data_IF_670676243117
#
_entry.id   IF_670676243117
#
_cell.length_a   1.000
_cell.length_b   1.000
_cell.length_c   1.000
_cell.angle_alpha   90.00
_cell.angle_beta   90.00
_cell.angle_gamma   90.00
#
_symmetry.space_group_name_H-M   'P 1'
#
loop_
_entity.id
_entity.type
_entity.pdbx_description
1 polymer ?
#
# COMPACT_ATOMS: atom_id res chain seq x y z
N UNK A 1 -0.59 -12.19 8.15
CA UNK A 1 -0.31 -11.10 9.13
C UNK A 1 0.38 -11.52 10.38
N UNK A 2 0.18 -10.73 11.03
CA UNK A 2 1.57 -10.51 12.17
C UNK A 2 0.20 -11.15 13.35
N UNK A 3 0.90 -12.07 14.33
CA UNK A 3 0.26 -12.28 15.57
C UNK A 3 -0.84 -10.83 16.35
N UNK A 4 0.26 -9.89 16.43
CA UNK A 4 -0.25 -8.64 17.50
C UNK A 4 -1.14 -8.35 16.15
N UNK A 5 -1.35 -7.71 14.80
CA UNK A 5 -2.32 -7.41 14.57
C UNK A 5 -3.50 -7.87 14.35
N UNK A 6 -3.63 -9.54 14.05
CA UNK A 6 -4.32 -10.06 14.15
C UNK A 6 -5.12 -9.45 15.33
N UNK A 7 -4.60 -9.95 16.28
CA UNK A 7 -5.51 -9.48 18.11
C UNK A 7 -6.31 -7.87 17.80
N UNK A 8 -5.32 -7.21 17.39
CA UNK A 8 -6.10 -5.54 17.04
C UNK A 8 -7.17 -5.51 16.83
N UNK A 9 -7.09 -6.48 15.27
CA UNK A 9 -8.26 -6.14 14.42
C UNK A 9 -9.14 -7.41 14.82
N UNK A 10 -9.18 -8.27 15.30
CA UNK A 10 -10.20 -9.02 15.76
C UNK A 10 -10.98 -8.62 17.02
N UNK A 11 -10.43 -7.50 17.83
CA UNK A 11 -10.90 -6.59 18.92
C UNK A 11 -12.25 -6.46 19.40
N UNK A 12 -12.56 -5.84 18.23
CA UNK A 12 -13.99 -5.32 17.83
C UNK A 12 -15.03 -6.21 18.01
N UNK A 13 -14.51 -7.42 17.65
CA UNK A 13 -15.99 -8.73 17.03
C UNK A 13 -15.50 -9.29 18.32
N UNK A 14 -15.18 -9.45 19.19
CA UNK A 14 -14.54 -10.46 20.33
C UNK A 14 -15.82 -9.70 21.41
N UNK A 15 -15.48 -7.77 21.39
CA UNK A 15 -16.17 -7.33 22.15
C UNK A 15 -17.53 -6.79 22.37
N UNK A 16 -18.12 -7.17 20.87
CA UNK A 16 -19.22 -7.06 20.38
C UNK A 16 -20.32 -8.69 20.95
N UNK A 17 -18.99 -10.04 21.08
CA UNK A 17 -19.80 -10.95 21.51
C UNK A 17 -20.26 -10.77 23.26
N UNK A 18 -18.92 -10.04 23.90
CA UNK A 18 -18.54 -10.28 25.31
C UNK A 18 -19.53 -9.65 25.76
N UNK A 19 -20.05 -8.44 24.79
CA UNK A 19 -21.57 -8.00 25.89
C UNK A 19 -22.36 -8.82 26.05
N UNK A 20 -22.69 -9.73 25.50
CA UNK A 20 -24.06 -10.68 25.43
C UNK A 20 -24.08 -12.24 25.74
N UNK A 21 -22.95 -12.61 25.40
CA UNK A 21 -22.29 -14.64 26.00
C UNK A 21 -21.17 -14.35 26.91
N UNK A 22 -20.88 -15.49 27.24
CA UNK A 22 -19.73 -15.59 27.93
C UNK A 22 -18.43 -15.98 27.50
N UNK A 23 -17.24 -15.24 28.34
CA UNK A 23 -16.30 -14.70 27.79
C UNK A 23 -15.64 -15.55 26.93
N UNK A 24 -15.95 -17.28 27.53
CA UNK A 24 -15.20 -18.32 26.80
C UNK A 24 -16.56 -18.62 25.62
N UNK A 25 -17.44 -18.24 25.20
CA UNK A 25 -17.96 -18.68 23.89
C UNK A 25 -17.66 -17.31 22.98
N UNK A 26 -17.65 -15.98 23.94
CA UNK A 26 -17.28 -14.98 22.74
C UNK A 26 -15.88 -15.27 21.94
N UNK A 27 -14.83 -15.69 23.12
CA UNK A 27 -13.79 -16.46 21.75
C UNK A 27 -14.00 -17.54 21.25
N UNK A 28 -15.12 -18.44 21.24
CA UNK A 28 -15.08 -19.44 20.05
C UNK A 28 -15.64 -18.85 19.20
N UNK A 29 -16.78 -18.28 19.51
CA UNK A 29 -17.82 -17.09 18.26
C UNK A 29 -16.81 -16.53 17.17
N UNK A 30 -16.16 -15.78 18.18
CA UNK A 30 -14.56 -14.60 17.04
C UNK A 30 -13.49 -15.42 17.01
N UNK A 31 -13.61 -16.76 16.88
CA UNK A 31 -12.30 -17.57 16.66
C UNK A 31 -13.09 -18.02 15.30
N UNK A 32 -14.46 -18.66 15.24
CA UNK A 32 -14.95 -19.05 13.92
C UNK A 32 -15.61 -18.08 12.75
N UNK A 33 -15.43 -16.90 13.28
CA UNK A 33 -16.41 -15.61 12.45
C UNK A 33 -14.70 -14.98 11.32
N UNK A 34 -13.76 -14.82 12.29
CA UNK A 34 -12.24 -14.51 11.99
C UNK A 34 -11.60 -15.54 11.25
N UNK A 35 -12.09 -16.78 10.72
CA UNK A 35 -10.79 -17.62 10.08
C UNK A 35 -10.90 -17.42 8.82
N UNK A 36 -11.29 -15.98 8.09
CA UNK A 36 -10.88 -15.69 6.94
C UNK A 36 -10.38 -14.27 6.84
N UNK A 37 -10.05 -13.79 7.83
CA UNK A 37 -9.12 -13.25 8.39
C UNK A 37 -7.34 -13.45 8.51
N UNK A 38 -6.95 -14.58 9.40
CA UNK A 38 -6.09 -15.54 9.48
C UNK A 38 -6.59 -16.95 9.85
N UNK A 39 -6.75 -18.12 9.27
CA UNK A 39 -6.86 -19.32 9.24
C UNK A 39 -5.66 -19.74 10.79
N UNK A 40 -4.49 -19.31 10.67
CA UNK A 40 -3.36 -19.90 11.75
C UNK A 40 -3.87 -19.52 12.95
N UNK A 41 -3.80 -17.98 13.19
CA UNK A 41 -4.41 -17.38 14.76
C UNK A 41 -5.67 -17.42 15.03
N UNK A 42 -6.35 -17.93 13.89
CA UNK A 42 -8.28 -18.35 14.63
C UNK A 42 -8.27 -19.26 14.96
N UNK A 43 -7.34 -20.57 14.53
CA UNK A 43 -7.28 -21.74 15.06
C UNK A 43 -6.42 -21.42 16.71
N UNK A 44 -5.22 -20.90 16.96
CA UNK A 44 -4.56 -20.78 17.75
C UNK A 44 -5.49 -19.99 19.08
N UNK A 45 -6.55 -19.30 18.62
CA UNK A 45 -7.39 -18.52 19.61
C UNK A 45 -8.68 -19.32 20.02
N UNK A 46 -8.72 -20.53 19.01
CA UNK A 46 -10.10 -21.35 19.07
C UNK A 46 -9.48 -22.37 20.19
N UNK A 47 -8.04 -23.06 19.81
CA UNK A 47 -7.44 -23.68 20.90
C UNK A 47 -7.21 -23.24 22.25
N UNK A 48 -7.04 -22.37 22.73
CA UNK A 48 -7.09 -20.95 23.58
C UNK A 48 -8.42 -21.08 24.68
N UNK A 49 -9.47 -21.02 23.52
CA UNK A 49 -10.76 -21.08 24.03
C UNK A 49 -11.40 -22.28 24.51
N UNK A 50 -11.20 -23.91 24.56
CA UNK A 50 -11.33 -25.02 24.71
C UNK A 50 -10.45 -25.06 25.48
N UNK A 51 -9.47 -24.25 26.19
CA UNK A 51 -8.95 -24.70 27.15
C UNK A 51 -9.79 -24.83 28.64
N UNK A 52 -8.99 -25.13 29.54
CA UNK A 52 -10.09 -24.95 30.50
C UNK A 52 -9.57 -23.91 31.48
N UNK A 53 -8.76 -22.98 31.33
CA UNK A 53 -8.77 -21.85 31.52
C UNK A 53 -7.99 -20.72 31.13
N UNK A 54 -9.09 -20.12 30.10
CA UNK A 54 -8.17 -19.23 29.07
C UNK A 54 -7.60 -18.00 29.57
N UNK A 55 -8.31 -17.63 30.23
CA UNK A 55 -7.72 -16.56 30.91
C UNK A 55 -6.24 -16.80 31.61
N UNK A 56 -5.56 -17.84 32.23
CA UNK A 56 -4.38 -18.01 32.26
C UNK A 56 -3.68 -18.13 31.15
N UNK A 57 -3.80 -19.01 30.12
CA UNK A 57 -3.33 -19.20 28.77
C UNK A 57 -3.09 -17.74 28.17
N UNK A 58 -3.87 -16.87 27.72
CA UNK A 58 -3.72 -15.70 27.18
C UNK A 58 -2.85 -14.66 28.17
N UNK A 59 -3.30 -14.93 29.42
CA UNK A 59 -2.56 -13.60 30.29
C UNK A 59 -1.17 -13.95 30.59
N UNK A 60 -0.51 -14.85 30.25
CA UNK A 60 0.66 -15.52 30.02
C UNK A 60 1.32 -15.61 29.03
N UNK A 61 0.87 -14.40 28.15
CA UNK A 61 1.48 -14.11 27.13
C UNK A 61 2.47 -12.90 26.49
N UNK A 62 3.27 -13.35 25.89
CA UNK A 62 4.35 -12.39 25.53
C UNK A 62 3.63 -10.75 25.40
N UNK A 63 2.62 -10.92 24.88
CA UNK A 63 1.98 -9.76 23.72
C UNK A 63 1.20 -9.11 24.29
N UNK A 64 1.53 -8.08 24.96
CA UNK A 64 0.27 -6.98 25.57
C UNK A 64 -0.96 -6.77 24.82
N UNK A 65 -1.14 -6.96 24.00
CA UNK A 65 -2.68 -7.10 22.78
C UNK A 65 -3.27 -8.10 23.59
N UNK A 66 -2.78 -9.58 23.48
CA UNK A 66 -3.34 -10.43 24.12
C UNK A 66 -3.47 -11.18 25.39
N UNK A 67 -2.47 -10.24 26.08
CA UNK A 67 -3.09 -10.08 27.51
C UNK A 67 -4.17 -9.28 27.82
N UNK A 68 -4.57 -8.63 27.35
CA UNK A 68 -5.84 -8.02 27.35
C UNK A 68 -7.00 -8.86 27.08
N UNK A 69 -7.12 -9.61 26.26
CA UNK A 69 -8.12 -10.87 25.81
C UNK A 69 -8.30 -11.66 27.63
N UNK A 70 -6.50 -12.16 27.99
CA UNK A 70 -6.78 -12.88 29.44
C UNK A 70 -7.67 -12.13 30.66
N UNK A 71 -7.53 -10.90 30.46
CA UNK A 71 -7.78 -9.83 31.35
C UNK A 71 -9.26 -10.12 31.10
N UNK A 72 -9.59 -9.57 29.94
CA UNK A 72 -11.22 -9.60 29.87
C UNK A 72 -11.99 -10.55 30.25
N UNK A 73 -11.28 -11.88 30.54
CA UNK A 73 -11.89 -13.22 30.32
C UNK A 73 -12.00 -13.41 32.02
N UNK A 74 -10.40 -13.08 32.79
CA UNK A 74 -10.37 -13.15 34.29
C UNK A 74 -11.46 -12.10 34.88
N UNK A 75 -11.86 -10.94 34.08
CA UNK A 75 -12.35 -9.96 35.11
C UNK A 75 -13.80 -9.64 34.70
N UNK A 76 -14.69 -11.04 33.51
CA UNK A 76 -16.12 -11.61 33.59
C UNK A 76 -15.88 -12.67 34.78
N UNK A 77 -15.16 -13.78 34.44
CA UNK A 77 -14.84 -14.71 35.70
C UNK A 77 -15.06 -13.88 37.27
N UNK A 78 -14.46 -13.27 37.33
CA UNK A 78 -14.78 -12.70 38.76
C UNK A 78 -16.04 -11.52 38.65
N UNK A 79 -16.73 -11.27 37.94
CA UNK A 79 -18.23 -11.27 37.94
C UNK A 79 -18.22 -9.47 37.68
N UNK A 80 -17.24 -9.08 36.99
CA UNK A 80 -17.38 -7.63 36.36
C UNK A 80 -18.40 -7.46 35.75
N UNK A 81 -19.39 -5.93 35.92
CA UNK A 81 -20.49 -5.91 35.03
C UNK A 81 -19.76 -5.85 33.24
N UNK A 82 -20.61 -6.32 32.18
CA UNK A 82 -20.28 -6.67 31.01
C UNK A 82 -19.90 -5.16 30.42
N UNK A 83 -20.93 -4.49 30.54
CA UNK A 83 -20.16 -2.96 30.15
C UNK A 83 -19.87 -2.36 30.44
N UNK A 84 -19.18 -2.19 31.30
CA UNK A 84 -17.82 -1.93 32.27
C UNK A 84 -16.55 -2.65 31.39
N UNK A 85 -16.60 -3.76 31.58
CA UNK A 85 -15.64 -4.96 31.05
C UNK A 85 -15.60 -4.68 29.75
N UNK A 86 -16.35 -4.59 28.92
CA UNK A 86 -16.51 -4.07 27.02
C UNK A 86 -15.76 -2.63 26.92
N UNK A 87 -16.17 -1.87 27.97
CA UNK A 87 -15.19 -0.48 27.50
C UNK A 87 -14.09 -0.40 27.68
N UNK A 88 -14.25 -0.93 29.37
CA UNK A 88 -12.43 -0.91 29.59
C UNK A 88 -11.46 -1.52 28.80
N UNK A 89 -12.16 -2.95 28.08
CA UNK A 89 -10.99 -4.06 27.29
C UNK A 89 -10.58 -3.26 25.89
N UNK A 90 -12.15 -2.58 25.63
CA UNK A 90 -11.39 -2.00 23.85
C UNK A 90 -10.75 -0.43 24.25
N UNK A 91 -10.92 0.12 25.43
CA UNK A 91 -10.25 1.23 25.68
C UNK A 91 -8.59 0.83 25.74
N UNK A 92 -8.26 -0.10 26.43
CA UNK A 92 -7.28 -0.70 26.65
C UNK A 92 -6.31 -1.23 25.45
N UNK A 93 -7.02 -2.23 24.77
CA UNK A 93 -6.64 -2.57 23.36
C UNK A 93 -6.57 -1.31 22.36
N UNK A 94 -7.56 -0.42 22.60
CA UNK A 94 -7.15 0.82 21.69
C UNK A 94 -6.22 1.76 21.73
N UNK A 95 -5.94 1.64 22.53
CA UNK A 95 -4.21 2.98 22.93
C UNK A 95 -3.13 2.19 22.47
N UNK A 96 -3.05 0.05 22.64
CA UNK A 96 -2.17 -0.41 22.16
C UNK A 96 -2.08 -0.29 20.35
N UNK A 97 -3.33 -0.33 19.79
CA UNK A 97 -3.43 -0.75 18.49
C UNK A 97 -2.99 0.61 17.35
N UNK A 98 -3.31 2.11 18.40
CA UNK A 98 -2.87 3.18 17.73
C UNK A 98 -1.32 3.91 18.38
N UNK A 99 -0.71 3.25 19.27
CA UNK A 99 0.54 3.21 19.59
C UNK A 99 1.32 2.59 18.75
N UNK A 100 0.71 1.49 17.88
CA UNK A 100 1.39 0.01 16.80
C UNK A 100 1.27 0.59 15.60
N UNK A 101 -0.38 1.18 15.38
CA UNK A 101 -0.40 1.93 14.12
C UNK A 101 0.53 3.37 13.87
N UNK A 102 0.30 4.11 14.78
CA UNK A 102 0.98 5.03 14.83
C UNK A 102 2.94 5.18 14.43
N UNK A 103 3.21 4.00 15.21
CA UNK A 103 4.34 3.57 14.63
C UNK A 103 5.14 2.87 13.51
N UNK A 104 4.35 2.46 13.07
CA UNK A 104 4.25 0.97 11.98
C UNK A 104 4.10 2.32 10.71
N UNK A 105 3.40 3.63 10.79
CA UNK A 105 3.08 4.49 9.92
C UNK A 105 4.26 5.61 9.80
N UNK A 106 4.87 6.29 11.04
CA UNK A 106 6.14 6.68 11.33
C UNK A 106 7.34 6.23 10.67
N UNK A 107 7.26 4.44 11.13
CA UNK A 107 8.36 3.63 10.62
C UNK A 107 7.93 3.86 8.96
N UNK A 108 7.21 3.42 8.43
CA UNK A 108 6.68 3.41 7.04
C UNK A 108 7.41 4.80 6.04
N UNK A 109 7.04 6.10 7.14
CA UNK A 109 6.89 7.93 6.52
C UNK A 109 8.71 7.81 6.57
N UNK A 110 9.18 7.22 7.49
CA UNK A 110 10.61 7.22 7.81
C UNK A 110 11.52 6.74 6.44
N UNK A 111 10.91 5.12 6.68
CA UNK A 111 11.66 4.45 5.19
C UNK A 111 11.19 4.84 3.98
N UNK A 112 10.29 5.34 3.57
CA UNK A 112 9.71 5.98 2.43
C UNK A 112 10.81 7.26 1.89
N UNK A 113 10.84 8.29 3.19
CA UNK A 113 11.46 9.25 2.73
C UNK A 113 12.94 8.77 2.44
N UNK A 114 13.62 8.29 3.03
CA UNK A 114 15.09 7.27 2.92
C UNK A 114 15.41 6.82 1.17
N UNK A 115 14.30 6.20 1.46
CA UNK A 115 14.29 5.74 -0.15
C UNK A 115 13.79 6.22 -1.35
N UNK A 116 13.01 7.08 -1.02
CA UNK A 116 12.78 8.18 -2.08
C UNK A 116 14.28 9.13 -2.06
N UNK A 117 15.12 9.13 -1.28
CA UNK A 117 16.19 10.41 -1.39
C UNK A 117 17.50 9.15 -2.27
N UNK A 118 17.61 8.02 -2.17
CA UNK A 118 18.16 7.03 -2.41
C UNK A 118 17.96 6.95 -4.40
N UNK A 119 16.60 7.74 -4.62
CA UNK A 119 16.49 7.03 -6.36
C UNK A 119 17.18 8.90 -7.05
N UNK A 120 17.54 9.45 -6.20
CA UNK A 120 18.55 10.55 -6.90
C UNK A 120 19.87 9.68 -7.09
N UNK A 121 19.86 8.92 -6.73
CA UNK A 121 21.71 8.30 -6.80
C UNK A 121 21.97 7.88 -8.89
N UNK A 122 20.93 7.32 -9.50
CA UNK A 122 21.69 6.70 -10.18
C UNK A 122 21.20 8.44 -11.37
N UNK A 123 21.06 9.79 -10.94
CA UNK A 123 21.54 11.14 -11.75
C UNK A 123 22.76 11.30 -11.32
N UNK A 124 23.37 10.79 -10.45
CA UNK A 124 24.74 10.78 -10.22
C UNK A 124 25.13 10.09 -11.09
N UNK A 125 25.33 8.66 -11.13
CA UNK A 125 26.06 7.93 -12.29
C UNK A 125 25.82 8.69 -14.21
N UNK A 126 24.18 9.05 -14.36
CA UNK A 126 23.89 9.56 -15.80
C UNK A 126 25.42 10.92 -15.80
N UNK A 127 25.32 11.93 -14.34
CA UNK A 127 26.60 12.71 -14.40
C UNK A 127 27.95 12.26 -14.84
N UNK A 128 27.80 11.38 -14.31
CA UNK A 128 29.89 10.68 -14.36
C UNK A 128 29.73 9.91 -15.38
N UNK A 129 28.44 9.21 -17.01
CA UNK A 129 28.27 8.73 -18.03
C UNK A 129 28.11 9.74 -18.84
N UNK A 130 28.15 11.14 -18.83
CA UNK A 130 28.34 11.95 -19.76
C UNK A 130 29.19 12.50 -19.59
N UNK A 131 30.16 12.78 -19.01
CA UNK A 131 31.61 13.53 -19.28
C UNK A 131 32.12 12.08 -19.10
N UNK A 132 31.68 10.37 -19.81
CA UNK A 132 33.02 9.66 -20.10
C UNK A 132 34.00 9.12 -18.80
N UNK A 133 34.19 9.76 -17.37
CA UNK A 133 34.38 8.95 -16.36
C UNK A 133 33.63 8.08 -16.30
N UNK A 134 32.82 7.25 -16.59
CA UNK A 134 31.90 5.78 -16.58
C UNK A 134 32.25 5.05 -17.46
N UNK A 135 33.08 3.64 -18.14
CA UNK A 135 33.33 3.11 -18.64
C UNK A 135 31.76 1.85 -19.11
N UNK A 136 30.62 2.59 -19.12
CA UNK A 136 29.75 1.72 -19.29
C UNK A 136 28.50 1.96 -20.67
N UNK A 137 28.17 0.78 -20.97
CA UNK A 137 27.09 1.28 -22.11
C UNK A 137 25.40 1.68 -21.68
N UNK A 138 25.12 2.25 -22.33
CA UNK A 138 23.83 2.90 -22.08
C UNK A 138 22.68 2.18 -21.64
N UNK A 139 22.80 0.08 -22.18
CA UNK A 139 21.71 -0.37 -21.63
C UNK A 139 22.17 -1.04 -20.35
N UNK A 140 23.76 -0.98 -19.96
CA UNK A 140 23.80 -1.43 -18.44
C UNK A 140 23.79 -0.22 -17.70
N UNK A 141 23.92 1.53 -17.92
CA UNK A 141 23.10 2.18 -17.23
C UNK A 141 21.48 2.21 -16.82
N UNK A 142 21.05 1.84 -17.92
CA UNK A 142 19.39 1.92 -18.05
C UNK A 142 19.16 0.61 -16.66
N UNK A 143 19.90 -0.31 -16.96
CA UNK A 143 19.79 -1.66 -16.43
C UNK A 143 19.95 -1.08 -14.82
N UNK A 144 20.94 -0.65 -14.29
CA UNK A 144 20.95 -0.02 -12.88
C UNK A 144 20.23 0.90 -12.77
N UNK A 145 19.48 1.54 -13.27
CA UNK A 145 18.24 2.69 -13.01
C UNK A 145 17.42 1.77 -12.77
N UNK A 146 16.89 0.75 -13.58
CA UNK A 146 15.56 -0.30 -13.40
C UNK A 146 15.78 -1.12 -12.28
N UNK A 147 16.93 -1.73 -11.91
CA UNK A 147 17.43 -2.36 -10.68
C UNK A 147 17.21 -1.18 -9.64
N UNK A 148 17.81 -0.43 -9.45
CA UNK A 148 17.71 0.58 -8.13
C UNK A 148 15.87 0.98 -7.95
N UNK A 149 15.23 1.33 -9.11
CA UNK A 149 13.59 1.50 -8.63
C UNK A 149 13.01 0.24 -8.77
N UNK A 150 13.24 -0.63 -9.23
CA UNK A 150 12.55 -2.18 -8.99
C UNK A 150 12.81 -2.44 -7.56
N UNK A 151 14.04 -2.15 -6.51
CA UNK A 151 14.67 -2.17 -4.78
C UNK A 151 13.66 -1.77 -4.38
N UNK A 152 13.68 -0.29 -5.01
CA UNK A 152 13.09 0.78 -3.73
C UNK A 152 11.99 0.72 -4.11
N UNK A 153 11.14 -0.02 -5.16
CA UNK A 153 10.20 -0.10 -5.47
C UNK A 153 9.05 -1.27 -4.18
N UNK A 154 10.05 -2.33 -4.43
CA UNK A 154 9.84 -3.53 -3.54
C UNK A 154 9.88 -3.37 -2.33
N UNK A 155 11.10 -2.62 -1.68
CA UNK A 155 11.21 -2.68 -0.62
C UNK A 155 9.76 -1.42 0.31
N UNK A 156 9.36 -0.28 -0.63
CA UNK A 156 8.53 0.67 -0.24
C UNK A 156 7.16 -0.35 0.12
N UNK A 157 6.81 -1.07 -0.95
CA UNK A 157 5.52 -2.35 -1.51
C UNK A 157 5.47 -3.41 -0.19
N UNK A 158 6.69 -3.53 0.57
CA UNK A 158 6.73 -4.62 1.48
C UNK A 158 6.79 -3.85 2.80
N UNK A 159 6.98 -2.53 2.90
CA UNK A 159 6.89 -1.86 4.39
C UNK A 159 5.70 -1.04 4.07
N UNK A 160 4.53 -1.31 3.32
CA UNK A 160 3.18 -0.77 3.18
C UNK A 160 2.17 -1.32 4.32
N UNK A 161 1.36 -0.42 4.57
CA UNK A 161 0.29 -1.08 5.70
C UNK A 161 -0.75 -1.74 3.91
N UNK A 162 -0.77 -2.70 4.08
CA UNK A 162 -1.76 -3.63 2.92
C UNK A 162 -3.59 -4.21 3.74
N UNK A 163 -4.27 -3.55 2.45
CA UNK A 163 -5.53 -3.67 2.90
C UNK A 163 -5.47 -5.21 2.37
N UNK A 164 -5.59 -5.06 0.32
CA UNK A 164 -5.66 -5.62 -0.35
C UNK A 164 -4.65 -6.94 -0.59
N UNK A 165 -4.51 -7.82 -0.66
CA UNK A 165 -3.40 -9.10 -1.18
C UNK A 165 -3.22 -8.86 -2.89
N UNK A 166 -2.33 -8.17 -3.03
CA UNK A 166 -2.06 -8.17 -4.71
C UNK A 166 -1.92 -9.46 -5.38
N UNK A 167 -1.54 -10.15 -5.04
CA UNK A 167 -1.60 -11.59 -5.58
C UNK A 167 -3.06 -12.22 -5.91
N UNK A 168 -3.78 -12.25 -4.82
CA UNK A 168 -5.06 -12.28 -5.27
C UNK A 168 -6.13 -11.17 -6.40
N UNK A 169 -5.87 -9.57 -6.02
CA UNK A 169 -5.84 -8.97 -6.66
C UNK A 169 -5.98 -8.72 -7.99
N UNK A 170 -4.45 -9.23 -8.09
CA UNK A 170 -4.29 -9.19 -9.65
C UNK A 170 -4.10 -10.00 -10.14
N UNK A 171 -3.31 -11.54 -9.61
CA UNK A 171 -3.41 -12.25 -10.12
C UNK A 171 -2.67 -12.73 -11.16
N UNK A 172 -3.04 -13.50 -12.46
CA UNK A 172 -2.88 -13.53 -13.91
C UNK A 172 -2.34 -12.34 -14.73
N UNK A 173 -3.13 -10.86 -14.57
CA UNK A 173 -2.78 -9.51 -14.65
C UNK A 173 -1.33 -9.40 -14.52
N UNK A 174 -0.61 -10.02 -13.28
CA UNK A 174 0.71 -9.60 -13.28
C UNK A 174 1.50 -10.27 -14.51
N UNK A 175 1.04 -11.26 -14.68
CA UNK A 175 1.67 -11.98 -16.32
C UNK A 175 1.55 -11.06 -17.29
N UNK A 176 0.64 -10.90 -17.35
CA UNK A 176 -0.05 -10.19 -18.90
C UNK A 176 0.82 -8.78 -18.77
N UNK A 177 0.83 -7.97 -17.47
CA UNK A 177 1.62 -6.69 -17.12
C UNK A 177 2.81 -6.79 -17.52
N UNK A 178 3.64 -8.12 -17.23
CA UNK A 178 5.13 -7.79 -17.05
C UNK A 178 5.37 -8.09 -18.95
N UNK A 179 4.51 -9.05 -19.63
CA UNK A 179 4.25 -9.52 -20.80
C UNK A 179 4.36 -8.16 -21.75
N UNK A 180 3.35 -7.35 -21.58
CA UNK A 180 3.02 -6.36 -22.30
C UNK A 180 3.87 -5.18 -22.50
N UNK A 181 4.68 -5.23 -20.92
CA UNK A 181 5.48 -3.77 -20.36
C UNK A 181 6.97 -5.08 -21.18
N UNK A 182 7.25 -6.12 -21.19
CA UNK A 182 8.30 -6.44 -21.64
C UNK A 182 8.22 -6.44 -23.16
N UNK A 183 7.41 -6.69 -23.87
CA UNK A 183 7.17 -6.69 -25.07
C UNK A 183 7.34 -4.99 -25.99
N UNK A 184 6.82 -4.09 -25.34
CA UNK A 184 6.79 -2.41 -25.09
C UNK A 184 8.34 -2.02 -24.98
N UNK A 185 9.26 -2.14 -23.63
CA UNK A 185 10.20 -2.56 -23.57
C UNK A 185 11.46 -2.95 -24.89
N UNK A 186 11.26 -3.93 -24.97
CA UNK A 186 11.81 -4.92 -26.75
C UNK A 186 11.61 -3.75 -27.91
N UNK A 187 9.97 -2.74 -27.48
CA UNK A 187 9.95 -2.18 -28.90
C UNK A 187 10.67 -0.96 -28.84
N UNK A 188 10.88 -0.24 -27.61
CA UNK A 188 11.54 1.25 -27.39
C UNK A 188 12.79 1.05 -27.37
N UNK A 189 13.19 -0.33 -27.36
CA UNK A 189 14.76 -0.47 -27.72
C UNK A 189 15.07 -0.51 -29.09
N UNK A 190 14.44 -1.53 -29.90
CA UNK A 190 14.37 -1.57 -31.07
C UNK A 190 14.06 -0.63 -32.32
N UNK A 191 13.36 -0.04 -31.41
CA UNK A 191 13.05 1.28 -32.65
C UNK A 191 12.90 2.95 -32.07
N UNK A 192 14.19 2.79 -31.04
CA UNK A 192 15.06 4.27 -30.13
C UNK A 192 14.02 4.72 -29.50
N UNK A 193 12.20 3.97 -29.60
CA UNK A 193 11.22 4.61 -28.38
C UNK A 193 11.14 5.03 -26.86
N UNK A 194 10.91 5.87 -25.92
CA UNK A 194 11.41 6.40 -24.73
C UNK A 194 10.95 4.48 -23.90
N UNK A 195 11.91 4.68 -23.07
CA UNK A 195 11.85 3.34 -22.24
C UNK A 195 10.53 3.28 -21.36
N UNK A 196 10.20 4.77 -20.85
CA UNK A 196 9.49 4.61 -20.25
C UNK A 196 7.90 4.05 -20.55
N UNK A 197 7.87 4.24 -21.80
CA UNK A 197 6.47 3.29 -22.70
C UNK A 197 6.37 1.88 -22.02
N UNK A 198 7.19 1.17 -21.52
CA UNK A 198 7.02 -0.27 -20.79
C UNK A 198 6.02 -0.03 -19.95
N UNK A 199 6.71 0.73 -18.90
CA UNK A 199 5.83 1.05 -17.38
C UNK A 199 4.65 1.26 -18.08
N UNK A 200 4.22 2.35 -18.57
CA UNK A 200 2.93 2.39 -19.74
C UNK A 200 2.45 1.52 -20.06
N UNK A 201 2.87 0.41 -20.91
CA UNK A 201 2.18 -0.50 -21.38
C UNK A 201 1.51 -1.91 -20.52
N UNK A 202 2.48 -1.50 -19.36
CA UNK A 202 2.66 -2.38 -18.23
C UNK A 202 1.52 -2.23 -17.23
N UNK A 203 1.30 -0.86 -16.91
CA UNK A 203 -0.50 0.04 -16.14
C UNK A 203 -1.21 -0.37 -16.76
N UNK A 204 -1.44 0.22 -18.37
CA UNK A 204 -2.66 -0.36 -18.93
C UNK A 204 -3.10 -1.78 -19.11
N UNK A 205 -2.21 -2.79 -18.93
CA UNK A 205 -2.86 -4.04 -19.05
C UNK A 205 -3.30 -4.57 -17.33
N UNK A 206 -2.65 -3.45 -16.44
CA UNK A 206 -3.52 -4.30 -14.98
C UNK A 206 -5.05 -3.17 -15.02
N UNK A 207 -4.74 -1.74 -15.55
CA UNK A 207 -5.80 -1.38 -15.94
C UNK A 207 -7.25 -1.95 -16.35
N UNK A 208 -6.82 -2.51 -17.55
CA UNK A 208 -7.80 -3.01 -18.34
C UNK A 208 -8.23 -4.01 -17.73
N UNK A 209 -7.50 -5.03 -17.23
CA UNK A 209 -7.78 -6.30 -16.69
C UNK A 209 -8.70 -5.83 -15.13
N UNK A 210 -8.41 -4.96 -14.40
CA UNK A 210 -9.24 -4.59 -13.76
C UNK A 210 -10.45 -3.99 -13.70
N UNK A 211 -10.56 -3.20 -15.25
CA UNK A 211 -12.12 -3.00 -15.14
C UNK A 211 -12.39 -4.06 -16.03
N UNK A 212 -12.00 -5.10 -16.85
CA UNK A 212 -12.87 -5.69 -17.38
C UNK A 212 -13.18 -7.32 -16.16
N UNK A 213 -12.53 -7.28 -15.08
CA UNK A 213 -13.12 -8.47 -14.14
C UNK A 213 -13.59 -7.48 -12.92
N UNK A 214 -14.26 -5.79 -13.51
CA UNK A 214 -14.86 -4.85 -12.16
C UNK A 214 -14.02 -5.12 -10.86
N UNK A 215 -13.03 -5.08 -10.25
CA UNK A 215 -12.32 -5.12 -9.53
C UNK A 215 -12.01 -3.54 -8.89
N UNK A 216 -11.96 -2.53 -9.70
CA UNK A 216 -11.38 -1.84 -9.35
C UNK A 216 -12.53 -0.90 -7.97
N UNK A 217 -13.56 -1.09 -8.17
CA UNK A 217 -14.01 -0.77 -6.72
C UNK A 217 -13.39 -1.44 -5.39
N UNK A 218 -12.41 -2.30 -5.60
CA UNK A 218 -12.10 -3.37 -4.21
C UNK A 218 -11.38 -1.88 -3.13
N UNK A 219 -10.15 -1.09 -4.36
CA UNK A 219 -9.69 0.03 -3.75
C UNK A 219 -10.76 1.05 -3.10
N UNK A 220 -12.00 1.12 -2.96
CA UNK A 220 -13.14 2.18 -2.08
C UNK A 220 -13.50 1.10 -1.40
N UNK A 221 -13.61 -0.11 -0.80
CA UNK A 221 -14.41 -0.58 0.21
C UNK A 221 -14.34 -0.33 1.30
N UNK A 222 -12.87 0.00 1.80
CA UNK A 222 -12.43 0.40 2.96
C UNK A 222 -12.74 1.90 3.37
N UNK A 223 -13.37 2.54 2.54
CA UNK A 223 -13.90 3.86 3.12
C UNK A 223 -14.94 4.02 3.33
N UNK A 224 -16.05 2.98 2.52
CA UNK A 224 -17.33 2.55 3.14
C UNK A 224 -17.84 1.72 4.50
N UNK A 225 -16.69 0.90 4.77
CA UNK A 225 -17.14 0.33 6.03
C UNK A 225 -17.72 0.94 7.30
N UNK A 226 -17.38 2.15 7.83
CA UNK A 226 -17.53 2.46 9.11
C UNK A 226 -18.70 2.75 8.97
N UNK A 227 -19.54 3.58 7.94
CA UNK A 227 -20.64 3.96 7.98
C UNK A 227 -21.31 2.62 7.75
N UNK A 228 -21.50 1.95 6.94
CA UNK A 228 -22.19 0.90 6.46
C UNK A 228 -22.27 -0.23 7.66
N UNK A 229 -21.42 -0.19 9.05
CA UNK A 229 -21.73 -0.73 9.92
C UNK A 229 -22.30 0.16 11.15
N UNK A 230 -22.24 1.25 11.30
CA UNK A 230 -23.01 2.33 12.02
C UNK A 230 -24.41 2.33 11.09
N UNK A 231 -24.63 2.10 10.49
CA UNK A 231 -26.34 2.46 9.12
C UNK A 231 -26.82 0.84 9.84
N UNK A 232 -25.97 -0.01 9.28
CA UNK A 232 -26.64 -1.15 10.17
C UNK A 232 -26.90 -1.31 11.84
N UNK A 233 -25.79 -0.71 12.61
CA UNK A 233 -26.03 -1.06 13.94
C UNK A 233 -27.23 -0.39 14.67
N UNK A 234 -27.14 1.30 13.90
CA UNK A 234 -28.17 1.74 13.87
C UNK A 234 -29.63 1.35 14.07
N UNK A 235 -29.75 0.25 12.58
CA UNK A 235 -31.40 -0.25 12.41
C UNK A 235 -31.40 -1.39 12.88
N UNK A 236 -30.71 -2.53 13.80
CA UNK A 236 -30.48 -3.35 14.49
C UNK A 236 -31.06 -2.92 15.98
N UNK A 237 -30.57 -1.50 16.39
CA UNK A 237 -31.08 -0.81 17.41
C UNK A 237 -32.39 -0.64 17.80
N UNK A 238 -32.86 -0.21 16.52
CA UNK A 238 -34.29 0.18 16.12
C UNK A 238 -35.60 -0.97 16.42
N UNK A 239 -34.49 -2.23 16.60
CA UNK A 239 -35.69 -3.39 16.47
C UNK A 239 -35.78 -3.89 15.04
N UNK A 240 -34.94 -3.41 14.01
CA UNK A 240 -35.11 -4.14 12.69
C UNK A 240 -34.51 -5.19 12.50
N UNK A 241 -34.91 -6.43 12.45
CA UNK A 241 -34.69 -7.70 11.83
C UNK A 241 -33.47 -7.70 11.02
N UNK A 242 -32.23 -8.46 11.69
CA UNK A 242 -30.61 -8.48 10.57
C UNK A 242 -31.01 -8.44 9.15
N UNK A 243 -31.47 -9.31 9.04
CA UNK A 243 -31.96 -10.12 7.29
C UNK A 243 -32.70 -8.88 6.45
N UNK A 244 -33.69 -7.96 7.18
CA UNK A 244 -34.37 -6.56 6.81
C UNK A 244 -32.67 -5.10 6.59
N UNK A 245 -32.31 -5.55 7.65
CA UNK A 245 -31.03 -4.12 8.21
C UNK A 245 -30.23 -4.60 6.79
N UNK A 246 -29.95 -5.76 6.50
CA UNK A 246 -28.86 -6.04 5.73
C UNK A 246 -29.30 -5.51 4.37
N UNK A 247 -30.17 -6.06 3.81
CA UNK A 247 -31.54 -5.82 2.95
C UNK A 247 -31.63 -3.72 2.33
N UNK A 248 -31.57 -3.77 3.18
CA UNK A 248 -31.90 -1.72 3.23
C UNK A 248 -30.31 -1.32 3.14
N UNK A 249 -29.06 -1.87 4.03
CA UNK A 249 -27.95 -1.09 3.87
C UNK A 249 -27.25 -1.74 2.36
N UNK A 250 -27.68 -2.25 2.02
CA UNK A 250 -27.03 -3.12 0.89
C UNK A 250 -27.70 -2.48 -0.24
N UNK A 251 -28.79 -1.53 -0.51
CA UNK A 251 -29.21 -0.75 -1.24
C UNK A 251 -28.67 0.66 -1.21
N UNK A 252 -27.67 0.90 -0.14
CA UNK A 252 -26.98 2.09 0.17
C UNK A 252 -25.66 2.07 -0.39
N UNK A 253 -25.00 0.74 0.65
CA UNK A 253 -23.43 0.46 0.67
C UNK A 253 -23.24 -0.57 -0.36
N UNK A 254 -22.03 -0.31 -0.87
CA UNK A 254 -22.00 -1.85 -1.91
C UNK A 254 -21.43 -3.01 -1.15
N UNK A 255 -20.05 -2.58 -0.49
CA UNK A 255 -19.41 -3.33 0.81
C UNK A 255 -21.36 -4.39 1.46
N UNK A 256 -22.02 -3.53 1.92
CA UNK A 256 -22.97 -4.87 2.57
C UNK A 256 -23.83 -5.65 1.25
N UNK A 257 -23.78 -5.12 -0.45
CA UNK A 257 -24.50 -5.42 -1.11
C UNK A 257 -23.26 -6.93 -1.21
N UNK A 258 -21.76 -6.62 -1.99
CA UNK A 258 -20.91 -7.72 -1.58
C UNK A 258 -20.92 -8.80 -0.34
N UNK A 259 -21.10 -8.12 1.03
CA UNK A 259 -21.43 -9.14 2.20
C UNK A 259 -22.39 -10.29 1.78
N UNK A 260 -24.18 -9.75 1.53
CA UNK A 260 -24.89 -10.11 1.32
C UNK A 260 -25.08 -11.45 0.68
N UNK A 261 -24.29 -11.22 -1.02
CA UNK A 261 -24.26 -11.84 -1.50
C UNK A 261 -22.86 -12.92 -1.52
N UNK A 262 -22.79 -12.93 -0.30
CA UNK A 262 -21.06 -14.14 -0.13
C UNK A 262 -20.20 -13.81 -1.04
N UNK A 263 -19.58 -12.71 -1.69
CA UNK A 263 -18.71 -12.22 -2.15
C UNK A 263 -17.23 -11.98 -0.90
N UNK A 264 -16.17 -13.14 -1.71
CA UNK A 264 -15.02 -13.37 -0.71
C UNK A 264 -14.41 -12.60 -1.86
N UNK A 265 -13.46 -11.38 -1.07
CA UNK A 265 -12.84 -10.13 -1.62
C UNK A 265 -11.72 -10.28 -0.29
N UNK A 266 -10.16 -10.17 -1.23
CA UNK A 266 -9.24 -10.42 -0.75
C UNK A 266 -8.68 -9.08 0.34
N UNK A 267 -9.50 -8.31 0.97
CA UNK A 267 -9.50 -7.41 2.08
C UNK A 267 -9.62 -7.75 3.29
N UNK A 268 -8.34 -7.39 4.39
CA UNK A 268 -8.54 -7.63 5.85
C UNK A 268 -9.61 -6.79 6.10
N UNK A 269 -9.75 -5.38 5.55
CA UNK A 269 -11.24 -4.55 6.26
C UNK A 269 -12.22 -5.44 5.91
N UNK A 270 -12.61 -5.54 4.54
CA UNK A 270 -13.61 -6.64 3.84
C UNK A 270 -14.01 -8.29 4.69
N UNK A 271 -13.21 -8.35 5.32
CA UNK A 271 -12.88 -9.64 6.20
C UNK A 271 -13.56 -9.11 7.78
N UNK A 272 -12.81 -8.09 8.23
CA UNK A 272 -13.21 -7.42 9.21
C UNK A 272 -14.53 -7.09 9.26
N UNK A 273 -15.27 -6.46 8.29
CA UNK A 273 -16.36 -5.97 8.00
C UNK A 273 -17.59 -7.21 8.48
N UNK A 274 -17.26 -8.08 7.38
CA UNK A 274 -17.85 -9.46 7.58
C UNK A 274 -18.00 -9.77 8.64
N UNK A 275 -16.87 -10.23 9.55
CA UNK A 275 -16.87 -10.75 10.96
C UNK A 275 -17.52 -9.50 11.87
N UNK A 276 -17.91 -8.81 11.90
CA UNK A 276 -18.58 -7.38 12.45
C UNK A 276 -19.46 -7.29 12.14
N UNK A 277 -20.45 -7.82 10.92
CA UNK A 277 -21.84 -7.70 10.82
C UNK A 277 -22.12 -9.04 11.45
N UNK A 278 -22.09 -10.80 11.19
CA UNK A 278 -22.37 -11.73 11.62
C UNK A 278 -22.52 -11.43 13.40
N UNK A 279 -21.08 -10.81 13.99
CA UNK A 279 -21.38 -10.35 15.20
C UNK A 279 -22.34 -9.51 15.80
N UNK A 280 -22.88 -8.29 15.43
CA UNK A 280 -23.80 -7.57 15.41
C UNK A 280 -25.35 -8.01 15.28
N UNK A 281 -24.99 -9.02 14.21
CA UNK A 281 -26.26 -9.90 14.12
C UNK A 281 -26.91 -10.86 14.82
N UNK A 282 -25.93 -11.54 15.67
CA UNK A 282 -25.83 -12.40 16.57
C UNK A 282 -26.50 -11.99 17.76
N UNK A 283 -24.98 -10.71 18.70
CA UNK A 283 -24.78 -10.91 19.28
C UNK A 283 -25.95 -9.05 20.05
N UNK A 284 -25.80 -8.40 19.34
CA UNK A 284 -26.60 -7.13 18.79
C UNK A 284 -25.30 -5.64 18.51
N UNK A 285 -26.14 -4.69 18.65
CA UNK A 285 -25.36 -3.31 18.07
C UNK A 285 -24.59 -3.05 19.36
N UNK A 286 -22.88 -3.09 18.93
CA UNK A 286 -21.79 -2.01 20.04
C UNK A 286 -21.34 -1.28 18.99
N UNK A 287 -21.58 0.40 19.50
CA UNK A 287 -20.97 1.45 19.07
C UNK A 287 -19.44 1.66 18.78
N UNK A 288 -19.14 0.79 20.29
CA UNK A 288 -17.67 1.42 20.84
C UNK A 288 -16.84 0.88 19.85
N UNK A 289 -17.32 -0.90 19.93
CA UNK A 289 -16.39 -1.41 18.71
C UNK A 289 -16.50 -1.00 17.33
N UNK A 290 -17.66 -0.11 16.85
CA UNK A 290 -17.63 0.71 15.79
C UNK A 290 -16.23 1.62 15.79
N UNK A 291 -16.64 2.50 16.48
CA UNK A 291 -15.81 3.49 16.58
C UNK A 291 -14.83 3.52 16.85
N UNK A 292 -14.13 2.12 17.49
CA UNK A 292 -12.66 1.46 17.73
C UNK A 292 -12.26 1.18 15.88
N UNK A 293 -13.08 0.94 14.98
CA UNK A 293 -12.61 0.38 14.06
C UNK A 293 -12.21 1.46 13.30
N UNK A 294 -13.21 2.72 13.15
CA UNK A 294 -13.06 4.04 12.60
C UNK A 294 -11.83 4.58 13.31
N UNK A 295 -11.42 4.55 14.71
CA UNK A 295 -10.01 5.22 14.90
C UNK A 295 -8.71 4.57 14.41
N UNK A 296 -8.69 3.14 14.05
CA UNK A 296 -7.64 2.88 13.52
C UNK A 296 -7.07 3.11 12.13
N UNK A 297 -8.13 3.23 11.29
CA UNK A 297 -9.27 3.66 9.78
C UNK A 297 -8.60 4.97 9.65
N UNK A 298 -8.97 6.23 10.83
CA UNK A 298 -8.46 7.45 10.79
C UNK A 298 -7.08 7.53 10.78
N UNK A 299 -6.75 6.96 11.85
CA UNK A 299 -5.20 7.16 12.08
C UNK A 299 -4.38 6.24 10.85
N UNK A 300 -4.71 5.72 10.37
CA UNK A 300 -3.91 5.24 9.05
C UNK A 300 -4.24 5.86 8.07
N UNK A 301 -5.18 6.64 7.86
CA UNK A 301 -5.25 7.13 6.61
C UNK A 301 -4.63 8.94 6.76
N UNK A 302 -4.95 9.19 8.42
CA UNK A 302 -3.78 10.31 8.49
C UNK A 302 -2.29 9.91 8.04
N UNK A 303 -1.46 8.83 8.46
CA UNK A 303 -0.53 8.88 7.87
C UNK A 303 -0.33 8.53 6.65
N UNK A 304 -1.08 7.77 5.67
CA UNK A 304 -1.47 7.84 4.71
C UNK A 304 -1.38 9.37 3.69
N UNK A 305 -2.02 10.14 4.07
CA UNK A 305 -2.05 11.59 3.49
C UNK A 305 -1.09 12.23 3.73
N UNK A 306 0.28 12.07 5.23
CA UNK A 306 1.17 12.34 4.96
C UNK A 306 2.42 12.20 4.08
N UNK A 307 1.76 10.42 3.60
CA UNK A 307 2.62 10.10 2.56
C UNK A 307 2.41 10.91 1.44
N UNK A 308 1.41 10.94 0.93
CA UNK A 308 1.23 11.11 -0.05
C UNK A 308 1.72 13.05 -0.34
N UNK A 309 1.32 13.86 0.96
CA UNK A 309 2.10 14.91 0.42
C UNK A 309 3.46 14.92 0.31
N UNK A 310 4.47 14.11 0.97
CA UNK A 310 5.65 13.74 1.00
C UNK A 310 5.32 13.39 -0.72
N UNK A 311 4.84 12.76 -0.74
CA UNK A 311 5.16 12.10 -2.47
C UNK A 311 4.84 13.29 -3.27
N UNK A 312 4.03 14.23 -3.05
CA UNK A 312 4.49 15.52 -4.42
C UNK A 312 5.81 16.28 -4.24
N UNK A 313 5.69 16.38 -3.04
CA UNK A 313 7.20 17.33 -2.61
C UNK A 313 8.48 16.51 -3.38
N UNK A 314 8.52 15.09 -3.15
CA UNK A 314 9.47 14.48 -3.74
C UNK A 314 9.92 14.59 -5.51
N UNK A 315 8.24 14.05 -5.84
CA UNK A 315 7.99 14.52 -7.52
C UNK A 315 8.46 15.46 -8.09
N UNK A 316 8.21 17.16 -7.16
CA UNK A 316 8.57 18.53 -7.65
C UNK A 316 9.91 18.25 -7.77
N UNK A 317 11.00 18.11 -6.63
CA UNK A 317 12.23 18.85 -6.38
C UNK A 317 12.95 17.60 -7.72
N UNK A 318 12.46 16.24 -7.54
CA UNK A 318 13.30 15.39 -8.36
C UNK A 318 12.76 15.63 -10.35
N UNK A 319 11.70 16.40 -10.60
CA UNK A 319 11.48 16.66 -11.63
C UNK A 319 12.36 18.21 -12.03
N UNK A 320 12.14 18.76 -11.10
CA UNK A 320 13.40 20.18 -10.82
C UNK A 320 14.55 19.55 -11.30
N UNK A 321 15.04 18.90 -10.41
CA UNK A 321 16.68 18.28 -10.46
C UNK A 321 17.07 17.51 -11.74
N UNK A 322 16.09 16.83 -12.46
CA UNK A 322 15.91 16.40 -13.61
C UNK A 322 16.44 17.31 -14.60
N UNK A 323 15.48 18.43 -14.33
CA UNK A 323 15.65 19.60 -15.75
C UNK A 323 16.94 20.23 -15.72
N UNK A 324 17.52 20.68 -14.30
CA UNK A 324 18.91 21.28 -14.11
C UNK A 324 20.20 20.27 -14.48
N UNK A 325 19.87 19.41 -14.54
CA UNK A 325 20.99 18.50 -14.76
C UNK A 325 20.94 18.44 -16.34
N UNK A 326 20.10 18.04 -17.18
CA UNK A 326 20.11 18.17 -18.61
C UNK A 326 20.41 19.57 -18.78
N UNK A 327 20.32 20.57 -18.36
CA UNK A 327 20.77 21.81 -18.84
C UNK A 327 22.22 21.76 -18.60
N UNK A 328 22.78 21.56 -17.08
CA UNK A 328 23.90 21.52 -16.68
C UNK A 328 24.92 20.20 -17.89
N UNK A 329 23.78 19.20 -18.38
CA UNK A 329 24.97 18.36 -19.38
C UNK A 329 25.12 18.70 -20.44
N UNK A 330 23.76 19.50 -21.01
CA UNK A 330 24.01 20.15 -22.31
C UNK A 330 24.78 20.77 -22.70
N UNK A 331 24.83 22.16 -21.67
CA UNK A 331 26.03 23.46 -21.94
C UNK A 331 27.41 22.75 -21.72
N UNK A 332 27.36 22.01 -20.48
CA UNK A 332 28.57 21.70 -20.13
C UNK A 332 29.63 20.60 -21.73
N UNK A 333 28.61 19.37 -22.10
CA UNK A 333 29.40 18.48 -23.01
C UNK A 333 29.87 19.70 -24.37
N UNK A 334 28.80 20.55 -24.97
CA UNK A 334 28.73 21.11 -25.69
C UNK A 334 30.08 22.22 -25.63
N UNK A 335 30.45 22.84 -24.75
CA UNK A 335 31.53 23.48 -23.80
C UNK A 335 32.79 22.77 -24.07
N UNK A 336 32.81 21.12 -23.64
CA UNK A 336 33.72 20.30 -23.50
C UNK A 336 34.26 20.01 -25.03
N UNK A 337 33.49 20.12 -26.03
CA UNK A 337 33.61 19.41 -27.28
C UNK A 337 34.29 20.52 -28.20
N UNK A 338 34.23 21.92 -27.33
CA UNK A 338 34.83 23.20 -28.46
C UNK A 338 36.48 23.43 -27.71
N UNK A 339 36.45 22.69 -26.77
CA UNK A 339 38.40 22.76 -26.47
C UNK A 339 39.25 21.86 -27.21
N UNK A 340 40.37 22.11 -28.43
CA UNK A 340 41.01 21.42 -28.90
C UNK A 340 41.78 20.77 -27.81
N UNK A 341 41.99 19.65 -28.28
CA UNK A 341 42.40 18.30 -27.63
C UNK A 341 44.05 18.46 -27.70
N UNK A 342 44.63 19.16 -26.14
CA UNK A 342 46.56 19.14 -26.89
C UNK A 342 46.91 17.56 -26.21
N UNK A 343 46.23 17.03 -26.31
CA UNK A 343 46.82 15.38 -26.13
C UNK A 343 46.71 14.92 -24.41
N UNK A 344 46.65 16.05 -23.88
CA UNK A 344 46.83 15.92 -22.21
C UNK A 344 44.99 15.70 -21.66
N UNK A 345 43.86 15.33 -22.45
CA UNK A 345 42.74 15.35 -21.81
C UNK A 345 41.96 13.73 -21.06
N UNK A 346 42.29 14.59 -19.81
CA UNK A 346 41.79 13.42 -18.78
C UNK A 346 40.46 12.79 -18.64
N UNK A 347 39.74 13.62 -19.77
CA UNK A 347 38.46 13.35 -20.25
C UNK A 347 37.84 13.03 -21.91
N UNK A 348 37.34 12.36 -21.91
CA UNK A 348 36.76 11.97 -23.45
C UNK A 348 35.35 12.50 -23.63
N UNK A 349 34.78 13.26 -23.49
CA UNK A 349 33.06 13.74 -23.63
C UNK A 349 32.75 12.62 -24.82
N UNK A 350 31.71 12.22 -24.80
CA UNK A 350 30.94 11.67 -26.10
C UNK A 350 30.16 12.28 -26.55
N UNK A 351 29.89 12.30 -27.91
CA UNK A 351 28.93 13.30 -28.90
C UNK A 351 27.84 13.68 -28.01
N UNK A 352 27.43 14.86 -28.26
CA UNK A 352 26.45 15.45 -27.75
C UNK A 352 25.24 15.20 -28.01
N UNK A 353 25.11 14.72 -29.27
CA UNK A 353 23.92 13.61 -29.55
C UNK A 353 23.57 12.67 -29.02
N UNK A 354 24.83 11.93 -28.73
CA UNK A 354 24.75 10.36 -28.43
C UNK A 354 24.45 10.94 -26.69
N UNK A 355 24.92 11.69 -26.00
CA UNK A 355 25.11 12.41 -24.20
C UNK A 355 23.35 12.90 -24.24
N UNK A 356 22.98 13.71 -25.37
CA UNK A 356 20.94 14.06 -25.56
C UNK A 356 20.46 13.03 -25.44
N UNK A 357 20.33 11.87 -26.26
CA UNK A 357 19.30 10.51 -26.41
C UNK A 357 20.04 10.17 -24.92
N UNK A 358 20.63 9.41 -24.58
CA UNK A 358 20.95 8.63 -23.31
C UNK A 358 20.53 9.70 -22.05
N UNK A 359 20.46 10.76 -21.88
CA UNK A 359 20.20 11.44 -20.74
C UNK A 359 18.62 11.68 -21.32
N UNK A 360 18.03 11.96 -22.07
CA UNK A 360 16.62 11.85 -22.53
C UNK A 360 16.16 10.35 -21.95
N UNK A 361 16.77 9.21 -22.24
CA UNK A 361 16.09 8.00 -22.14
C UNK A 361 16.51 7.58 -20.63
N UNK A 362 17.26 8.15 -19.85
CA UNK A 362 17.94 7.57 -18.51
C UNK A 362 16.22 8.21 -17.52
N UNK A 363 16.25 9.55 -17.76
CA UNK A 363 15.87 10.56 -16.88
C UNK A 363 14.36 9.92 -17.38
N UNK A 364 13.87 9.64 -17.90
CA UNK A 364 12.76 9.22 -18.94
C UNK A 364 12.58 7.95 -17.72
N UNK A 365 13.44 7.27 -17.95
CA UNK A 365 13.22 5.74 -17.58
C UNK A 365 13.12 5.82 -15.57
N UNK A 366 13.81 7.22 -15.20
CA UNK A 366 13.64 7.71 -13.56
C UNK A 366 12.89 8.00 -13.40
N UNK A 367 12.41 9.20 -14.08
CA UNK A 367 11.07 9.54 -13.73
C UNK A 367 9.96 8.85 -13.47
N UNK A 368 9.52 7.86 -14.87
CA UNK A 368 8.80 6.34 -14.77
C UNK A 368 8.77 5.86 -13.63
N UNK A 369 9.90 5.08 -13.23
CA UNK A 369 10.38 4.39 -12.22
C UNK A 369 9.56 5.01 -10.71
N UNK A 370 10.19 6.63 -10.81
CA UNK A 370 10.06 7.22 -9.56
C UNK A 370 7.93 7.43 -8.78
N UNK A 371 8.08 7.68 -10.41
CA UNK A 371 6.49 8.38 -9.98
C UNK A 371 5.86 6.64 -9.76
N UNK A 372 5.95 6.29 -10.11
CA UNK A 372 5.34 4.40 -10.27
C UNK A 372 5.51 3.89 -8.74
N UNK A 373 7.09 4.05 -7.99
CA UNK A 373 6.92 3.87 -6.97
C UNK A 373 6.41 5.30 -5.99
N UNK A 374 6.46 6.23 -6.29
CA UNK A 374 5.77 7.08 -5.17
C UNK A 374 4.24 6.91 -5.20
N UNK A 375 3.72 6.48 -6.09
CA UNK A 375 2.17 6.65 -6.17
C UNK A 375 1.85 5.31 -5.53
N UNK A 376 2.25 4.10 -5.38
CA UNK A 376 2.20 2.77 -5.13
C UNK A 376 1.30 2.65 -3.93
N UNK A 377 1.48 3.29 -2.62
CA UNK A 377 1.14 3.80 -1.71
C UNK A 377 -0.71 3.98 -1.71
N UNK A 378 -0.86 4.71 -2.07
CA UNK A 378 -1.64 6.14 -2.64
C UNK A 378 -3.27 5.66 -3.50
N UNK A 379 -2.41 4.45 -4.70
CA UNK A 379 -3.60 4.11 -5.80
C UNK A 379 -3.45 3.10 -6.71
N UNK A 380 -2.35 2.38 -5.49
CA UNK A 380 -1.79 0.98 -6.53
C UNK A 380 -0.83 1.46 -7.82
N UNK A 381 -0.23 -0.40 -7.97
CA UNK A 381 0.71 -0.79 -8.72
C UNK A 381 0.28 0.23 -10.12
N UNK A 382 -0.95 -0.16 -10.66
CA UNK A 382 -1.69 0.29 -12.11
C UNK A 382 -1.49 1.45 -12.18
N UNK A 383 -2.08 2.37 -11.29
CA UNK A 383 -1.98 3.79 -11.47
C UNK A 383 -0.69 3.98 -11.31
N UNK A 384 0.07 3.84 -10.76
CA UNK A 384 1.51 4.35 -10.10
C UNK A 384 2.62 4.08 -11.82
N UNK A 385 1.94 2.91 -12.51
CA UNK A 385 2.96 2.35 -13.59
C UNK A 385 2.71 3.02 -14.94
N UNK A 386 0.97 3.30 -14.87
CA UNK A 386 0.55 4.15 -15.77
C UNK A 386 1.32 5.92 -15.54
N UNK A 387 0.55 6.18 -14.62
CA UNK A 387 1.22 7.69 -14.29
C UNK A 387 2.63 7.81 -14.54
N UNK A 388 3.41 7.10 -14.27
CA UNK A 388 5.09 7.08 -14.58
C UNK A 388 5.12 6.82 -15.52
N UNK A 389 4.57 6.16 -16.57
CA UNK A 389 4.86 5.34 -17.50
C UNK A 389 4.56 6.59 -18.70
N UNK A 390 3.50 7.43 -18.44
CA UNK A 390 2.74 8.31 -19.10
C UNK A 390 3.97 9.93 -19.14
N UNK A 391 4.29 10.05 -17.69
CA UNK A 391 5.34 11.08 -17.33
C UNK A 391 5.96 10.86 -17.94
N UNK A 392 7.04 9.97 -17.68
CA UNK A 392 8.29 9.72 -18.27
C UNK A 392 8.10 9.59 -19.41
N UNK A 393 7.32 9.25 -20.38
CA UNK A 393 7.21 9.26 -22.03
C UNK A 393 7.00 10.89 -22.30
N UNK A 394 6.51 12.09 -21.42
CA UNK A 394 6.45 13.17 -21.92
C UNK A 394 8.08 13.81 -21.49
N UNK A 395 8.28 13.16 -20.61
CA UNK A 395 9.54 13.81 -20.01
C UNK A 395 10.68 13.45 -21.26
N UNK A 396 10.34 12.64 -21.65
CA UNK A 396 11.88 11.82 -22.65
C UNK A 396 11.23 13.32 -24.00
N UNK A 397 10.44 13.36 -24.32
CA UNK A 397 10.17 14.06 -25.50
C UNK A 397 10.77 15.65 -25.20
N UNK A 398 10.16 16.20 -23.80
CA UNK A 398 10.85 17.55 -23.12
C UNK A 398 11.81 17.32 -22.80
N UNK A 399 12.70 16.31 -22.45
CA UNK A 399 14.19 16.45 -22.66
C UNK A 399 14.79 16.55 -23.67
N UNK A 400 14.51 15.74 -24.68
CA UNK A 400 15.15 16.15 -26.39
C UNK A 400 15.09 17.28 -27.01
N UNK A 401 13.71 17.84 -26.77
CA UNK A 401 13.38 19.62 -27.17
C UNK A 401 14.08 20.67 -26.71
N UNK A 402 14.32 20.18 -25.06
CA UNK A 402 15.20 21.50 -24.32
C UNK A 402 16.53 21.23 -24.75
N UNK A 403 17.01 19.68 -24.92
CA UNK A 403 18.99 19.90 -24.94
C UNK A 403 19.14 20.37 -26.39
N UNK A 404 17.74 20.49 -27.85
CA UNK A 404 18.26 21.24 -28.91
C UNK A 404 18.27 22.37 -28.81
N UNK A 405 17.99 22.71 -28.04
CA UNK A 405 17.45 24.30 -27.60
C UNK A 405 18.56 25.07 -26.55
N UNK A 406 19.28 24.30 -26.08
CA UNK A 406 20.84 24.63 -25.14
C UNK A 406 21.84 24.13 -25.65
N UNK A 407 22.03 23.01 -26.64
CA UNK A 407 23.47 22.66 -27.03
C UNK A 407 23.65 23.59 -28.44
#
# INVERSE_FOLDING_TARGET
MNREEFYIYIAPVFATYLSHMSSTEALRRTAAEVEDLDRRYSRELLMASLTPNPASVLSSDRLAVVRQYGFAVSQEEAGVPRGVLVQSFLQSVKSIALGRVEATMQHFVGLFSSMSSLMFAPLLLLFLYAYGLLPLDLLSLLGIAGVFSSMTGFLIYRSMPRDLSPIRTYGRSILLATAAGGASLYLSIAWALPVSLGAAAAGAALAIWLLATKRLGWFRLASEIPAMLRDFASRISQGVPADLALREVSATYKVAWMIAYFYEIPSLMFSLAKAMFNAVSWAGPSLEAIDYIQTILDERERGLKRVTALTAMFIAIYLAASLILTYSLAVSVTALQAVPSTGQALIFPLPPDEVGYATAQLLSAMVAGFLAVMLLPSRGVWAGLLAGGVAGTSFFYLATALWSLWA
#
